data_IF_994164033726
#
_entry.id   IF_994164033726
#
_cell.length_a   1.000
_cell.length_b   1.000
_cell.length_c   1.000
_cell.angle_alpha   90.00
_cell.angle_beta   90.00
_cell.angle_gamma   90.00
#
_symmetry.space_group_name_H-M   'P 1'
#
loop_
_entity.id
_entity.type
_entity.pdbx_description
1 polymer ?
#
# COMPACT_ATOMS: atom_id res chain seq x y z
N UNK A 1 2.79 -12.33 -15.02
CA UNK A 1 3.55 -11.11 -14.30
C UNK A 1 3.37 -9.74 -14.22
N UNK A 2 3.17 -9.72 -12.90
CA UNK A 2 2.78 -8.11 -12.12
C UNK A 2 3.89 -7.31 -13.03
N UNK A 3 2.78 -5.73 -13.50
CA UNK A 3 3.55 -4.84 -14.29
C UNK A 3 3.48 -3.71 -13.23
N UNK A 4 4.65 -3.40 -13.00
CA UNK A 4 5.01 -1.86 -12.25
C UNK A 4 4.29 -1.05 -12.84
N UNK A 5 3.72 0.09 -12.27
CA UNK A 5 2.68 1.49 -12.63
C UNK A 5 4.25 2.21 -13.38
N UNK A 6 3.27 2.92 -14.39
CA UNK A 6 3.91 4.26 -15.55
C UNK A 6 3.62 5.69 -14.26
N UNK A 7 4.96 5.73 -13.37
CA UNK A 7 4.88 7.40 -12.63
C UNK A 7 5.05 8.21 -13.49
N UNK A 8 5.92 7.81 -14.99
CA UNK A 8 6.23 9.35 -16.07
C UNK A 8 4.87 9.71 -16.28
N UNK A 9 3.30 9.51 -16.37
CA UNK A 9 2.43 9.68 -16.88
C UNK A 9 1.44 10.90 -15.55
N UNK A 10 1.91 10.10 -13.99
CA UNK A 10 1.07 10.88 -13.77
C UNK A 10 1.45 12.23 -12.98
N UNK A 11 0.85 13.36 -13.14
CA UNK A 11 0.61 14.73 -13.04
C UNK A 11 0.13 15.24 -12.02
N UNK A 12 -0.98 14.40 -11.41
CA UNK A 12 -1.48 15.12 -10.24
C UNK A 12 -0.78 15.27 -9.10
N UNK A 13 -1.36 16.16 -8.32
CA UNK A 13 -0.30 17.12 -7.06
C UNK A 13 -0.68 15.97 -5.90
N UNK A 14 -1.73 15.95 -5.60
CA UNK A 14 -1.84 15.12 -4.79
C UNK A 14 -1.13 13.44 -4.83
N UNK A 15 -0.33 12.69 -5.60
CA UNK A 15 0.40 11.81 -5.72
C UNK A 15 1.89 12.45 -5.02
N UNK A 16 1.99 13.35 -5.22
CA UNK A 16 3.52 14.23 -4.78
C UNK A 16 2.88 14.90 -3.45
N UNK A 17 2.12 14.95 -2.57
CA UNK A 17 2.33 15.40 -1.33
C UNK A 17 1.82 13.83 -0.22
N UNK A 18 2.20 13.68 1.42
CA UNK A 18 1.47 12.84 1.53
C UNK A 18 0.56 12.55 2.04
N UNK A 19 -0.47 11.80 2.24
CA UNK A 19 -1.79 11.20 2.78
C UNK A 19 -1.87 11.94 4.15
N UNK A 20 -2.95 12.58 4.30
CA UNK A 20 -3.94 13.24 5.62
C UNK A 20 -3.19 11.78 6.88
N UNK A 21 -3.80 10.59 6.94
CA UNK A 21 -3.34 9.45 7.87
C UNK A 21 -1.72 9.54 7.96
N UNK A 22 -0.41 9.52 7.19
CA UNK A 22 0.61 9.73 7.57
C UNK A 22 1.37 10.69 8.97
N UNK A 23 0.69 11.33 9.05
CA UNK A 23 0.67 12.97 10.02
C UNK A 23 0.38 11.88 11.27
N UNK A 24 -1.10 11.43 11.50
CA UNK A 24 -1.59 10.86 12.74
C UNK A 24 -0.20 9.59 12.65
N UNK A 25 -0.06 8.69 12.02
CA UNK A 25 0.70 7.82 12.07
C UNK A 25 2.39 7.86 12.53
N UNK A 26 2.92 9.24 11.61
CA UNK A 26 4.15 9.26 12.43
C UNK A 26 3.97 9.74 13.54
N UNK A 27 3.49 10.33 13.93
CA UNK A 27 3.34 10.99 15.96
C UNK A 27 2.81 9.72 16.68
N UNK A 28 2.25 8.77 16.42
CA UNK A 28 1.99 7.49 16.76
C UNK A 28 3.12 6.14 16.58
N UNK A 29 3.78 6.25 16.04
CA UNK A 29 4.85 5.64 15.49
C UNK A 29 6.19 6.15 16.09
N UNK A 30 6.91 7.49 16.48
CA UNK A 30 7.40 8.07 17.30
C UNK A 30 7.15 7.70 18.50
N UNK A 31 6.04 8.09 19.10
CA UNK A 31 5.59 7.64 20.55
C UNK A 31 6.14 6.18 20.81
N UNK A 32 6.08 5.41 19.89
CA UNK A 32 5.91 4.39 19.94
C UNK A 32 7.53 3.88 19.94
N UNK A 33 8.53 4.61 19.48
CA UNK A 33 10.04 4.34 19.65
C UNK A 33 10.38 3.59 18.56
N UNK A 34 9.17 3.45 17.21
CA UNK A 34 9.57 2.70 16.40
C UNK A 34 11.07 3.26 14.98
N UNK A 35 11.68 3.04 14.45
CA UNK A 35 12.85 3.56 13.72
C UNK A 35 12.90 2.94 12.43
N UNK A 36 12.51 1.59 11.75
CA UNK A 36 12.47 0.87 10.88
C UNK A 36 11.14 1.20 9.95
N UNK A 37 11.27 1.62 9.20
CA UNK A 37 9.99 1.94 8.35
C UNK A 37 10.21 1.21 6.80
N UNK A 38 9.09 0.21 6.66
CA UNK A 38 8.84 -0.61 5.23
C UNK A 38 7.63 0.66 4.32
N UNK A 39 8.22 1.26 3.27
CA UNK A 39 7.11 1.61 2.86
C UNK A 39 6.70 1.03 1.23
N UNK A 40 5.90 -0.08 1.44
CA UNK A 40 5.29 -1.47 0.41
C UNK A 40 4.26 -0.95 -0.59
N UNK A 41 4.90 -1.04 -1.88
CA UNK A 41 4.06 -0.30 -2.97
C UNK A 41 4.53 1.47 -2.98
N UNK A 42 5.65 1.86 -2.59
CA UNK A 42 5.76 3.57 -2.33
C UNK A 42 5.94 4.03 -3.95
N UNK A 43 5.20 3.38 -4.88
CA UNK A 43 5.61 4.70 -6.12
C UNK A 43 6.69 5.41 -6.47
N UNK A 44 6.21 6.73 -6.33
CA UNK A 44 7.18 8.03 -6.14
C UNK A 44 8.00 7.88 -4.60
N UNK A 45 7.32 7.30 -3.71
CA UNK A 45 7.72 8.08 -2.46
C UNK A 45 7.64 9.27 -1.79
N UNK A 46 6.28 9.27 -1.59
CA UNK A 46 5.90 10.70 -1.18
C UNK A 46 6.07 10.10 0.38
N UNK A 47 5.36 8.87 0.55
CA UNK A 47 5.65 8.73 1.90
C UNK A 47 6.82 8.63 2.71
N UNK A 48 7.65 7.46 1.61
CA UNK A 48 9.15 7.36 1.65
C UNK A 48 9.88 8.57 2.66
N UNK A 49 9.84 9.85 1.00
CA UNK A 49 10.08 10.92 1.39
C UNK A 49 9.90 11.70 3.26
N UNK A 50 8.70 11.85 3.13
CA UNK A 50 7.94 12.30 4.41
C UNK A 50 8.38 11.83 5.90
N UNK A 51 8.56 9.96 5.80
CA UNK A 51 9.13 9.17 7.02
C UNK A 51 10.85 9.42 7.07
N UNK A 52 11.41 9.59 5.97
CA UNK A 52 12.73 10.28 6.20
C UNK A 52 12.96 11.34 6.65
N UNK A 53 12.25 11.99 5.94
CA UNK A 53 12.29 13.97 6.51
C UNK A 53 12.32 13.66 8.20
N UNK A 54 11.64 12.98 8.85
CA UNK A 54 10.91 12.97 10.25
C UNK A 54 11.93 11.30 10.83
N UNK A 55 12.85 11.66 10.71
CA UNK A 55 13.92 10.43 11.19
C UNK A 55 13.83 8.98 11.80
N UNK A 56 13.23 8.37 10.47
CA UNK A 56 13.01 7.09 10.05
C UNK A 56 14.06 6.36 9.29
N UNK A 57 13.97 5.12 9.55
CA UNK A 57 15.09 4.67 8.22
C UNK A 57 14.11 3.77 7.45
N UNK A 58 13.95 4.17 6.31
CA UNK A 58 13.45 4.08 5.80
C UNK A 58 13.96 2.97 4.54
N UNK A 59 12.89 2.26 3.79
CA UNK A 59 13.04 1.33 3.05
C UNK A 59 11.91 1.62 2.04
N UNK A 60 11.99 1.65 0.77
CA UNK A 60 10.96 2.22 -0.31
C UNK A 60 10.81 0.89 -1.48
N UNK A 61 9.82 0.20 -1.65
CA UNK A 61 9.37 -1.44 -2.13
C UNK A 61 8.79 -0.68 -3.15
N UNK A 62 8.82 -1.18 -4.60
CA UNK A 62 8.02 -0.93 -5.24
C UNK A 62 8.55 -1.91 -6.77
N UNK A 63 7.66 -2.65 -7.58
CA UNK A 63 7.54 -3.39 -8.80
C UNK A 63 7.65 -1.80 -9.62
N UNK A 64 7.57 -0.80 -9.89
CA UNK A 64 7.61 0.16 -10.64
C UNK A 64 9.40 0.80 -10.84
N UNK A 65 9.81 0.75 -11.98
CA UNK A 65 11.15 1.43 -11.97
C UNK A 65 10.94 2.98 -12.34
N UNK A 66 10.30 3.22 -12.51
CA UNK A 66 9.98 4.97 -13.01
C UNK A 66 9.57 5.32 -11.79
N UNK A 67 8.92 4.54 -10.74
CA UNK A 67 8.79 5.34 -9.51
C UNK A 67 9.80 5.17 -8.77
N UNK A 68 10.12 4.34 -8.83
CA UNK A 68 11.53 4.01 -7.66
C UNK A 68 13.05 5.13 -8.31
N UNK A 69 12.88 5.44 -9.58
CA UNK A 69 13.83 6.63 -10.39
C UNK A 69 13.66 7.89 -9.69
N UNK A 70 12.35 8.30 -9.69
CA UNK A 70 11.94 9.59 -8.88
C UNK A 70 12.04 9.61 -7.98
N UNK A 71 11.64 8.71 -7.01
CA UNK A 71 12.17 8.25 -5.75
C UNK A 71 13.34 8.67 -4.97
N UNK A 72 14.51 8.12 -5.94
CA UNK A 72 15.55 8.17 -6.00
C UNK A 72 16.17 9.70 -6.05
N UNK A 73 15.99 9.98 -7.04
CA UNK A 73 15.85 11.52 -7.59
C UNK A 73 16.00 12.50 -6.22
N UNK A 74 14.57 12.40 -5.69
CA UNK A 74 13.87 13.37 -4.65
C UNK A 74 14.61 13.02 -3.36
N UNK A 75 15.43 11.68 -3.08
CA UNK A 75 16.13 11.32 -1.98
C UNK A 75 17.46 12.20 -1.83
N UNK A 76 18.23 12.26 -3.44
CA UNK A 76 19.31 12.80 -3.53
C UNK A 76 19.28 14.22 -3.77
N UNK A 77 18.12 15.00 -3.81
CA UNK A 77 17.71 16.58 -3.52
C UNK A 77 17.65 16.74 -2.45
N UNK A 78 16.92 15.95 -1.29
CA UNK A 78 16.56 16.21 -0.44
C UNK A 78 17.79 16.04 0.80
N UNK A 79 18.75 14.95 0.57
CA UNK A 79 19.75 14.73 0.89
C UNK A 79 19.89 13.65 2.02
N UNK A 80 18.13 12.96 1.90
CA UNK A 80 17.69 11.86 2.52
C UNK A 80 18.58 10.46 2.24
N UNK A 81 18.58 9.16 2.76
CA UNK A 81 19.11 8.08 3.04
C UNK A 81 18.19 7.75 2.95
N UNK A 82 17.61 6.65 2.18
CA UNK A 82 16.73 5.82 2.04
C UNK A 82 16.58 4.62 1.20
N UNK A 83 16.72 3.56 1.55
CA UNK A 83 17.13 2.37 0.93
C UNK A 83 16.20 1.63 -0.25
N UNK A 84 16.48 1.73 -1.74
CA UNK A 84 15.61 1.82 -2.46
C UNK A 84 15.49 0.17 -3.05
N UNK A 85 14.63 -0.47 -3.13
CA UNK A 85 14.51 -1.91 -3.57
C UNK A 85 13.05 -2.78 -4.10
N UNK A 86 13.79 -2.85 -5.86
CA UNK A 86 12.55 -2.83 -6.43
C UNK A 86 12.42 -4.70 -6.64
N UNK A 87 11.17 -4.70 -6.41
CA UNK A 87 10.54 -6.17 -6.42
C UNK A 87 9.03 -6.19 -6.24
N UNK A 88 8.86 -7.41 -6.46
CA UNK A 88 7.31 -7.89 -6.41
C UNK A 88 6.92 -8.29 -4.83
N UNK A 89 5.38 -7.25 -4.09
CA UNK A 89 4.93 -7.39 -3.17
C UNK A 89 4.82 -8.86 -2.55
N UNK A 90 4.58 -10.18 -3.35
CA UNK A 90 4.21 -11.31 -2.94
C UNK A 90 5.57 -12.07 -2.41
N UNK A 91 6.71 -11.40 -2.80
CA UNK A 91 8.00 -11.96 -2.18
C UNK A 91 8.73 -11.04 -2.09
N UNK A 92 8.84 -10.88 -0.58
CA UNK A 92 9.60 -9.52 -0.36
C UNK A 92 11.05 -9.90 0.25
N UNK A 93 12.57 -9.23 -0.22
CA UNK A 93 13.96 -9.82 0.08
C UNK A 93 13.97 -9.20 1.22
N UNK A 94 13.48 -9.85 2.35
CA UNK A 94 13.50 -9.02 3.66
C UNK A 94 13.87 -10.04 4.34
N UNK A 95 14.90 -9.77 5.72
CA UNK A 95 14.69 -10.76 6.74
C UNK A 95 13.38 -11.20 7.57
N UNK A 96 12.98 -11.94 8.70
CA UNK A 96 11.69 -12.21 9.61
C UNK A 96 11.96 -11.11 10.59
N UNK A 97 11.14 -10.25 10.57
CA UNK A 97 11.15 -8.97 12.06
C UNK A 97 11.87 -8.14 11.50
N UNK A 98 11.69 -7.65 10.20
CA UNK A 98 13.04 -6.34 9.91
C UNK A 98 12.68 -5.48 9.99
N UNK A 99 11.17 -4.88 10.57
CA UNK A 99 10.42 -3.59 10.72
C UNK A 99 9.57 -3.27 11.73
N UNK A 100 9.70 -2.25 12.25
CA UNK A 100 8.68 -1.71 13.19
C UNK A 100 7.47 -1.29 13.03
N UNK A 101 7.45 -0.99 12.09
CA UNK A 101 6.11 -0.19 11.12
C UNK A 101 6.22 -0.06 9.35
N UNK A 102 5.16 -0.83 8.74
CA UNK A 102 4.72 -0.62 7.45
C UNK A 102 3.75 -0.30 6.98
N UNK A 103 4.13 0.72 5.96
CA UNK A 103 2.60 1.29 5.18
C UNK A 103 2.23 1.16 4.04
N UNK A 104 1.25 0.72 3.70
CA UNK A 104 0.94 -0.05 2.14
C UNK A 104 -0.11 1.07 1.74
N UNK A 105 -0.12 1.94 1.20
CA UNK A 105 -0.99 2.83 0.57
C UNK A 105 -1.81 2.83 -0.73
N UNK A 106 -2.60 2.39 -1.09
CA UNK A 106 -3.36 2.31 -2.09
C UNK A 106 -2.49 1.26 -3.02
N UNK A 107 -1.87 0.34 -2.77
CA UNK A 107 -1.07 -0.82 -3.01
C UNK A 107 -1.17 -2.16 -3.64
N UNK A 108 -1.21 -3.03 -2.19
CA UNK A 108 -1.52 -4.16 -2.38
C UNK A 108 -2.88 -4.58 -2.57
N UNK A 109 -3.49 -4.53 -3.06
CA UNK A 109 -4.81 -4.98 -3.75
C UNK A 109 -4.69 -4.99 -5.40
N UNK A 110 -3.55 -4.77 -6.21
CA UNK A 110 -3.14 -4.96 -7.00
C UNK A 110 -2.87 -6.41 -7.55
N UNK A 111 -3.38 -7.63 -7.08
CA UNK A 111 -3.42 -8.59 -6.89
C UNK A 111 -4.80 -9.98 -6.90
N UNK A 112 -4.20 -11.00 -7.35
CA UNK A 112 -5.19 -12.04 -7.41
C UNK A 112 -5.68 -12.24 -5.61
N UNK A 113 -6.30 -13.23 -5.76
CA UNK A 113 -6.53 -14.10 -3.90
C UNK A 113 -5.31 -14.92 -3.56
N UNK A 114 -4.66 -15.40 -4.65
CA UNK A 114 -3.21 -16.16 -3.93
C UNK A 114 -2.25 -14.92 -3.52
N UNK A 115 -2.55 -14.17 -4.46
CA UNK A 115 -1.83 -13.11 -4.38
C UNK A 115 -1.98 -12.04 -3.29
N UNK A 116 -2.71 -12.47 -2.37
CA UNK A 116 -3.45 -10.85 -1.53
C UNK A 116 -2.82 -12.15 -0.29
N UNK A 117 -3.05 -13.34 -0.18
CA UNK A 117 -2.24 -14.30 0.84
C UNK A 117 -0.75 -14.19 0.95
N UNK A 118 0.13 -14.46 -0.35
CA UNK A 118 1.24 -14.48 0.41
C UNK A 118 1.54 -12.92 0.61
N UNK A 119 1.01 -11.78 0.26
CA UNK A 119 0.97 -10.05 0.65
C UNK A 119 1.00 -10.67 2.34
N UNK A 120 0.04 -11.11 2.65
CA UNK A 120 -0.11 -11.06 4.08
C UNK A 120 0.87 -11.95 4.78
N UNK A 121 0.99 -13.20 4.17
CA UNK A 121 1.74 -13.75 4.99
C UNK A 121 3.19 -13.11 4.63
N UNK A 122 3.63 -12.26 4.11
CA UNK A 122 4.95 -11.56 3.77
C UNK A 122 5.17 -10.10 5.13
N UNK A 123 3.90 -9.57 4.21
CA UNK A 123 3.40 -8.45 5.93
C UNK A 123 4.31 -9.19 7.64
N UNK A 124 3.20 -10.36 7.36
CA UNK A 124 3.22 -10.84 8.90
C UNK A 124 4.90 -11.39 9.06
N UNK A 125 5.44 -11.73 8.30
CA UNK A 125 6.88 -12.80 8.18
C UNK A 125 7.94 -11.65 8.63
N UNK A 126 8.26 -10.28 7.78
CA UNK A 126 8.80 -9.05 7.51
C UNK A 126 8.59 -7.96 9.35
N UNK A 127 7.47 -8.33 9.65
CA UNK A 127 6.74 -6.97 11.05
C UNK A 127 7.17 -7.66 11.79
N UNK A 128 7.69 -7.02 12.97
CA UNK A 128 8.26 -7.46 14.03
C UNK A 128 7.04 -7.53 15.36
N UNK A 129 7.09 -8.72 16.01
CA UNK A 129 6.29 -8.74 17.34
C UNK A 129 5.85 -7.12 17.76
N UNK A 130 4.83 -6.92 18.17
CA UNK A 130 4.47 -5.95 18.59
C UNK A 130 4.46 -4.68 17.28
N UNK A 131 4.96 -4.87 16.08
CA UNK A 131 5.30 -3.69 15.02
C UNK A 131 3.93 -3.49 14.67
N UNK A 132 3.16 -2.29 13.67
CA UNK A 132 2.20 -1.91 13.35
C UNK A 132 2.40 -1.85 11.42
N UNK A 133 0.92 -1.82 11.33
CA UNK A 133 1.05 -1.66 9.29
C UNK A 133 -0.23 -1.03 9.35
N UNK A 134 0.17 0.00 8.85
CA UNK A 134 -1.28 0.80 7.87
C UNK A 134 -0.93 0.48 6.29
N UNK A 135 -2.73 -0.08 6.10
CA UNK A 135 -2.86 -0.72 5.06
C UNK A 135 -4.16 0.21 3.93
N UNK A 136 -4.23 0.13 3.07
CA UNK A 136 -5.51 0.42 2.41
C UNK A 136 -6.57 -0.81 1.86
N UNK A 137 -7.79 -0.71 1.61
CA UNK A 137 -8.08 -2.16 0.57
C UNK A 137 -9.16 -1.29 -0.09
N UNK A 138 -10.02 -2.09 -1.53
CA UNK A 138 -10.68 -1.54 -2.20
C UNK A 138 -12.12 -2.20 -1.58
N UNK A 139 -13.30 -1.69 -0.88
CA UNK A 139 -14.34 -1.79 -0.71
C UNK A 139 -14.92 -2.85 -1.69
N UNK A 140 -16.03 -3.57 -1.34
CA UNK A 140 -16.64 -4.33 -2.17
C UNK A 140 -17.78 -3.20 -2.88
N UNK A 141 -17.93 -2.59 -1.96
CA UNK A 141 -19.06 -0.84 -2.07
C UNK A 141 -18.53 -0.09 -2.98
N UNK A 142 -16.91 0.11 -3.50
CA UNK A 142 -16.97 1.05 -4.78
C UNK A 142 -17.12 0.61 -6.27
N UNK A 143 -17.71 1.98 -6.66
CA UNK A 143 -18.55 1.60 -8.16
C UNK A 143 -17.43 0.63 -8.93
N UNK A 144 -15.95 0.09 -9.01
CA UNK A 144 -15.46 -0.36 -9.97
C UNK A 144 -15.69 -1.92 -9.57
N UNK A 145 -16.15 -2.62 -8.71
CA UNK A 145 -16.60 -3.70 -8.35
C UNK A 145 -17.99 -3.75 -8.72
N UNK A 146 -18.76 -3.42 -9.12
CA UNK A 146 -20.13 -3.17 -9.55
C UNK A 146 -20.23 -3.24 -10.72
N UNK A 147 -19.19 -2.06 -11.61
CA UNK A 147 -19.34 -1.37 -12.31
C UNK A 147 -20.04 -2.79 -13.96
N UNK A 148 -20.92 -2.12 -14.52
CA UNK A 148 -21.56 -3.43 -15.67
C UNK A 148 -20.24 -3.89 -16.71
N UNK A 149 -19.02 -3.24 -16.71
CA UNK A 149 -17.97 -3.67 -17.65
C UNK A 149 -16.98 -4.31 -17.13
N UNK A 150 -17.32 -4.42 -15.41
CA UNK A 150 -16.68 -5.75 -14.64
C UNK A 150 -16.24 -6.62 -14.59
N UNK A 151 -14.85 -7.35 -15.30
CA UNK A 151 -14.55 -8.71 -15.54
C UNK A 151 -14.56 -9.18 -13.79
N UNK A 152 -15.37 -10.10 -13.67
CA UNK A 152 -15.18 -11.08 -12.58
C UNK A 152 -14.47 -12.07 -12.95
N UNK A 153 -13.39 -12.76 -12.02
CA UNK A 153 -12.88 -13.63 -11.66
C UNK A 153 -12.86 -14.56 -10.88
N UNK A 154 -13.48 -13.95 -9.64
CA UNK A 154 -13.86 -14.21 -8.40
C UNK A 154 -14.65 -13.69 -7.32
N UNK A 155 -15.12 -13.63 -6.29
CA UNK A 155 -16.09 -13.19 -5.54
C UNK A 155 -15.91 -11.85 -4.84
N UNK A 156 -13.75 -11.82 -4.91
CA UNK A 156 -13.30 -11.07 -4.37
C UNK A 156 -12.09 -10.25 -5.55
N UNK A 157 -11.89 -10.83 -6.39
CA UNK A 157 -11.39 -10.22 -7.62
C UNK A 157 -12.20 -9.81 -9.20
N UNK A 158 -11.77 -8.66 -9.37
CA UNK A 158 -12.27 -7.86 -10.93
C UNK A 158 -11.02 -7.87 -11.57
N UNK A 159 -10.98 -8.39 -13.19
CA UNK A 159 -9.56 -7.33 -13.38
C UNK A 159 -10.73 -5.85 -14.07
N UNK A 160 -9.60 -5.14 -14.20
CA UNK A 160 -9.16 -3.75 -14.52
C UNK A 160 -8.50 -3.51 -15.78
N UNK A 161 -9.38 -3.20 -16.72
CA UNK A 161 -8.33 -2.52 -17.91
C UNK A 161 -8.02 -0.93 -17.44
N UNK A 162 -6.40 -0.42 -17.41
CA UNK A 162 -5.86 0.39 -17.05
C UNK A 162 -5.97 1.46 -18.48
N UNK A 163 -5.54 2.73 -18.60
CA UNK A 163 -5.70 2.98 -19.52
C UNK A 163 -4.51 3.05 -20.60
N UNK A 164 -3.53 1.59 -20.74
CA UNK A 164 -2.90 1.65 -21.71
C UNK A 164 -3.00 -0.12 -21.98
N UNK A 165 -4.24 -0.32 -21.70
CA UNK A 165 -4.59 -1.24 -22.48
C UNK A 165 -4.66 -2.58 -21.41
N UNK A 166 -3.54 -2.36 -20.13
CA UNK A 166 -3.23 -3.49 -19.35
C UNK A 166 -4.15 -3.66 -18.38
N UNK A 167 -4.77 -5.14 -18.45
CA UNK A 167 -5.49 -5.60 -17.63
C UNK A 167 -4.90 -6.31 -16.32
N UNK A 168 -5.17 -5.60 -15.08
CA UNK A 168 -4.82 -5.47 -13.58
C UNK A 168 -5.82 -6.82 -12.72
N UNK A 169 -5.21 -7.61 -12.48
CA UNK A 169 -6.46 -7.84 -11.14
C UNK A 169 -6.56 -7.07 -10.33
N UNK A 170 -7.78 -6.61 -9.29
CA UNK A 170 -8.18 -5.79 -8.24
C UNK A 170 -9.12 -6.71 -7.06
N UNK A 171 -8.32 -6.69 -5.82
CA UNK A 171 -8.79 -7.58 -5.13
C UNK A 171 -9.73 -6.52 -3.96
N UNK A 172 -10.95 -6.67 -3.91
CA UNK A 172 -12.06 -6.57 -3.30
C UNK A 172 -12.36 -7.07 -1.92
N UNK A 173 -12.90 -6.05 -0.47
CA UNK A 173 -13.04 -6.82 0.53
C UNK A 173 -14.16 -6.18 0.97
N UNK A 174 -15.51 -6.62 1.88
CA UNK A 174 -15.75 -6.59 2.69
C UNK A 174 -15.48 -6.29 4.48
N UNK A 175 -15.84 -6.19 5.41
CA UNK A 175 -15.71 -6.62 6.93
C UNK A 175 -15.31 -7.67 7.04
N UNK A 176 -16.28 -9.13 6.63
CA UNK A 176 -16.07 -10.08 7.19
C UNK A 176 -14.42 -10.82 6.19
N UNK A 177 -14.35 -10.81 5.01
CA UNK A 177 -12.98 -10.49 4.47
C UNK A 177 -11.95 -10.11 5.11
N UNK A 178 -11.74 -9.15 5.69
CA UNK A 178 -10.64 -8.10 6.49
C UNK A 178 -10.80 -9.00 7.70
N UNK A 179 -11.53 -9.39 8.76
CA UNK A 179 -11.90 -10.24 9.53
C UNK A 179 -10.88 -11.45 9.71
N UNK A 180 -11.32 -12.21 8.48
CA UNK A 180 -10.85 -13.45 7.48
C UNK A 180 -9.41 -13.15 7.15
N UNK A 181 -8.92 -12.05 6.29
CA UNK A 181 -7.78 -11.64 6.02
C UNK A 181 -6.61 -11.53 7.02
N UNK A 182 -6.87 -10.97 7.90
CA UNK A 182 -6.20 -10.34 9.29
C UNK A 182 -5.88 -10.97 10.28
N UNK A 183 -6.92 -12.53 10.75
CA UNK A 183 -7.30 -12.96 11.83
C UNK A 183 -5.75 -13.30 12.82
N UNK A 184 -5.04 -12.62 12.17
CA UNK A 184 -3.11 -13.51 12.58
C UNK A 184 -3.08 -11.85 13.47
N UNK A 185 -3.74 -10.74 13.32
CA UNK A 185 -3.17 -9.28 13.82
C UNK A 185 -4.21 -9.29 14.66
N UNK A 186 -4.16 -8.50 15.58
CA UNK A 186 -5.07 -7.16 16.25
C UNK A 186 -5.35 -6.19 15.54
N UNK A 187 -6.39 -6.12 15.13
CA UNK A 187 -7.54 -4.54 14.72
C UNK A 187 -7.04 -3.67 15.64
N UNK A 188 -6.76 -2.40 15.42
CA UNK A 188 -6.15 -1.28 16.15
C UNK A 188 -7.88 -0.17 15.91
N UNK A 189 -8.00 -0.22 14.69
CA UNK A 189 -8.70 0.43 13.52
C UNK A 189 -9.47 0.24 12.26
N UNK A 190 -10.42 -0.21 12.11
CA UNK A 190 -10.78 -0.17 10.68
C UNK A 190 -12.00 1.31 10.48
N UNK A 191 -11.37 1.87 9.50
CA UNK A 191 -11.92 3.08 8.57
C UNK A 191 -12.68 2.57 7.52
N UNK A 192 -13.90 3.17 6.98
CA UNK A 192 -14.19 2.74 5.75
C UNK A 192 -15.03 4.29 5.24
N UNK A 193 -14.08 4.63 4.24
CA UNK A 193 -14.46 5.76 3.30
C UNK A 193 -14.72 5.86 2.62
N UNK A 194 -16.12 6.51 1.66
CA UNK A 194 -16.56 6.48 0.40
C UNK A 194 -16.08 8.05 -0.24
N UNK A 195 -15.87 8.33 -1.32
CA UNK A 195 -15.71 9.72 -1.88
C UNK A 195 -16.44 9.32 -3.07
N UNK A 196 -17.25 10.40 -2.79
CA UNK A 196 -18.41 10.62 -4.41
C UNK A 196 -17.31 11.52 -5.02
N UNK A 197 -17.15 10.95 -6.85
CA UNK A 197 -16.43 12.06 -7.75
C UNK A 197 -17.76 12.17 -8.69
N UNK A 198 -18.57 12.67 -8.70
CA UNK A 198 -19.79 12.93 -9.98
C UNK A 198 -20.98 12.04 -9.46
N UNK A 199 -21.34 11.01 -10.27
CA UNK A 199 -22.17 9.87 -10.15
C UNK A 199 -21.52 8.25 -10.09
N UNK A 200 -20.58 8.46 -9.58
CA UNK A 200 -19.18 7.32 -9.12
C UNK A 200 -18.93 7.47 -7.84
N UNK A 201 -18.54 6.10 -6.71
CA UNK A 201 -17.98 6.01 -5.69
C UNK A 201 -16.51 6.04 -5.84
N UNK A 202 -15.87 5.85 -4.81
CA UNK A 202 -14.77 5.16 -4.70
C UNK A 202 -14.64 5.02 -3.21
N UNK A 203 -15.18 3.65 -2.88
CA UNK A 203 -14.91 3.15 -1.25
C UNK A 203 -13.72 2.42 -1.06
N UNK A 204 -13.15 2.73 -0.24
CA UNK A 204 -11.76 2.23 0.63
C UNK A 204 -11.77 1.64 2.21
N UNK A 205 -11.48 0.74 2.59
CA UNK A 205 -10.86 0.84 3.79
C UNK A 205 -9.57 0.87 4.45
N UNK A 206 -8.94 1.63 5.46
CA UNK A 206 -8.40 1.97 5.81
C UNK A 206 -7.82 1.72 7.31
N UNK A 207 -6.48 0.71 7.23
CA UNK A 207 -6.79 -0.28 8.80
C UNK A 207 -5.09 -0.30 9.34
N UNK A 208 -5.45 0.20 10.51
CA UNK A 208 -4.73 0.37 11.44
C UNK A 208 -4.46 -1.60 12.08
N UNK A 209 -3.17 -1.87 12.11
CA UNK A 209 -3.28 -3.46 12.33
C UNK A 209 -1.74 -3.91 13.26
N UNK A 210 -1.32 -4.27 14.18
CA UNK A 210 -0.55 -5.19 15.20
C UNK A 210 -0.61 -6.30 15.05
N UNK A 211 0.67 -7.30 14.54
CA UNK A 211 1.11 -8.29 14.80
C UNK A 211 1.51 -8.84 16.34
#
# INVERSE_FOLDING_TARGET
MSKGWNWNKVKEDIWQRPSEDVYYLLHRWKEKGYKRFLDLGCGMGRHSIFFAENGFHVTGYDLSESGLKILKELAKEKNLNIDIVKGDITSLPFENESYDAILSYHSIYHVDSEGMSKVIEEISRVLKKGGEIFLTLLSKRTYSYTAPDSVVVSENVRLKKEEEGTIFPHFYVDYDDIKNLFKGFEIISIRQIEDYLDEKSSCRYFLLLRK
#
